data_IF_924499928606
#
_entry.id   IF_924499928606
#
_cell.length_a   1.000
_cell.length_b   1.000
_cell.length_c   1.000
_cell.angle_alpha   90.00
_cell.angle_beta   90.00
_cell.angle_gamma   90.00
#
_symmetry.space_group_name_H-M   'P 1'
#
loop_
_entity.id
_entity.type
_entity.pdbx_description
1 polymer ?
#
# COMPACT_ATOMS: atom_id res chain seq x y z
N UNK A 1 33.85 28.26 0.70
CA UNK A 1 32.59 28.33 0.34
C UNK A 1 32.45 26.91 -1.03
N UNK A 2 32.64 25.90 -0.72
CA UNK A 2 32.26 24.69 -1.42
C UNK A 2 32.65 23.99 -0.80
N UNK A 3 31.78 22.79 -0.46
CA UNK A 3 31.62 21.55 0.39
C UNK A 3 30.48 21.86 1.78
N UNK A 4 29.52 20.74 1.56
CA UNK A 4 28.04 20.20 2.25
C UNK A 4 27.01 20.24 1.48
N UNK A 5 26.82 19.06 0.39
CA UNK A 5 25.70 19.05 -0.49
C UNK A 5 25.70 17.46 -0.75
N UNK A 6 25.90 16.29 -0.02
CA UNK A 6 26.10 15.36 -0.01
C UNK A 6 25.20 14.47 1.02
N UNK A 7 24.17 14.85 1.37
CA UNK A 7 23.26 13.80 2.37
C UNK A 7 21.42 13.70 1.95
N UNK A 8 21.34 13.43 0.96
CA UNK A 8 20.07 12.93 0.71
C UNK A 8 20.11 11.58 -0.53
N UNK A 9 20.73 10.42 0.01
CA UNK A 9 20.50 8.99 -1.00
C UNK A 9 20.74 7.73 -0.21
N UNK A 10 19.61 7.71 1.17
CA UNK A 10 19.55 6.49 1.17
C UNK A 10 18.10 6.41 2.24
N UNK A 11 16.98 6.37 1.02
CA UNK A 11 15.43 6.51 1.26
C UNK A 11 14.85 5.58 0.77
N UNK A 12 15.48 4.45 0.99
CA UNK A 12 14.76 2.61 0.87
C UNK A 12 15.27 1.82 2.04
N UNK A 13 15.43 2.30 3.17
CA UNK A 13 16.41 1.43 4.13
C UNK A 13 17.07 2.29 5.56
N UNK A 14 15.72 2.52 5.99
CA UNK A 14 15.58 2.87 7.43
C UNK A 14 14.49 2.54 7.87
N UNK A 15 14.20 1.36 8.68
CA UNK A 15 13.56 1.23 9.05
C UNK A 15 13.76 0.92 10.91
N UNK A 16 14.02 2.09 11.49
CA UNK A 16 14.51 2.10 13.02
C UNK A 16 13.32 2.41 13.42
N UNK A 17 13.25 1.17 14.08
CA UNK A 17 12.14 0.94 15.28
C UNK A 17 11.38 -0.23 15.20
N UNK A 18 11.74 -1.36 14.03
CA UNK A 18 12.04 -3.17 14.32
C UNK A 18 13.19 -3.48 13.65
N UNK A 19 14.70 -3.25 13.48
CA UNK A 19 15.61 -3.72 13.32
C UNK A 19 15.96 -5.02 13.91
N UNK A 20 15.82 -6.05 13.07
CA UNK A 20 16.02 -7.71 12.85
C UNK A 20 16.56 -7.71 12.15
N UNK A 21 18.05 -8.18 11.69
CA UNK A 21 18.68 -8.87 10.95
C UNK A 21 18.41 -9.98 10.30
N UNK A 22 17.57 -10.22 9.35
CA UNK A 22 17.41 -11.61 8.94
C UNK A 22 18.03 -11.70 7.19
N UNK A 23 18.68 -11.97 7.52
CA UNK A 23 19.62 -12.07 6.10
C UNK A 23 18.36 -12.69 5.09
N UNK A 24 18.30 -11.96 4.10
CA UNK A 24 17.60 -12.05 2.93
C UNK A 24 18.33 -13.61 2.42
N UNK A 25 17.70 -14.70 2.98
CA UNK A 25 17.97 -15.79 2.36
C UNK A 25 16.90 -16.35 1.23
N UNK A 26 16.74 -15.71 -0.03
CA UNK A 26 16.15 -16.21 -1.03
C UNK A 26 15.59 -17.51 -0.57
N UNK A 27 14.27 -18.05 -0.56
CA UNK A 27 14.06 -19.59 -0.50
C UNK A 27 12.98 -19.92 -1.82
N UNK A 28 13.42 -19.26 -3.03
CA UNK A 28 12.87 -19.80 -4.12
C UNK A 28 13.13 -20.80 -4.59
N UNK A 29 12.73 -21.85 -4.47
CA UNK A 29 12.66 -23.23 -4.88
C UNK A 29 11.44 -24.30 -4.84
N UNK A 30 10.31 -23.95 -4.42
CA UNK A 30 9.35 -24.82 -3.87
C UNK A 30 8.30 -24.34 -4.85
N UNK A 31 7.62 -25.45 -5.63
CA UNK A 31 6.28 -25.50 -5.54
C UNK A 31 4.98 -24.78 -5.10
N UNK A 32 4.74 -23.31 -5.97
CA UNK A 32 3.60 -22.45 -4.74
C UNK A 32 2.44 -23.20 -5.08
N UNK A 33 2.44 -24.48 -5.80
CA UNK A 33 1.58 -25.25 -6.37
C UNK A 33 1.04 -26.08 -4.65
N UNK A 34 1.99 -25.83 -3.76
CA UNK A 34 1.36 -26.48 -2.23
C UNK A 34 0.77 -25.55 -1.62
N UNK A 35 0.62 -24.37 -2.05
CA UNK A 35 0.11 -23.18 -0.94
C UNK A 35 -1.68 -23.27 -0.98
N UNK A 36 -2.11 -23.23 -0.21
CA UNK A 36 -3.50 -23.03 -0.13
C UNK A 36 -4.07 -20.96 -0.11
N UNK A 37 -4.56 -20.72 -0.97
CA UNK A 37 -4.45 -19.21 -0.97
C UNK A 37 -5.86 -18.73 -0.33
N UNK A 38 -5.77 -17.44 0.10
CA UNK A 38 -6.51 -17.29 1.28
C UNK A 38 -7.63 -16.42 0.10
N UNK A 39 -8.66 -15.95 0.82
CA UNK A 39 -9.31 -15.55 -0.15
C UNK A 39 -9.97 -13.87 0.74
N UNK A 40 -10.32 -12.84 0.10
CA UNK A 40 -10.70 -11.48 0.79
C UNK A 40 -12.31 -11.46 0.06
N UNK A 41 -12.87 -10.78 0.94
CA UNK A 41 -14.46 -10.18 0.23
C UNK A 41 -13.85 -8.71 0.04
N UNK A 42 -15.00 -8.84 -1.30
CA UNK A 42 -14.85 -6.96 -2.05
C UNK A 42 -16.07 -6.56 -0.65
N UNK A 43 -15.58 -5.43 0.15
CA UNK A 43 -16.67 -5.20 0.94
C UNK A 43 -17.64 -4.14 0.12
N UNK A 44 -19.03 -3.99 0.48
CA UNK A 44 -20.00 -2.73 -0.01
C UNK A 44 -18.91 -1.48 0.81
N UNK A 45 -19.06 -0.23 -0.86
CA UNK A 45 -18.47 0.78 -0.30
C UNK A 45 -18.98 1.41 1.01
N UNK A 46 -20.29 0.86 1.61
CA UNK A 46 -20.77 1.62 3.02
C UNK A 46 -19.66 1.13 4.15
N UNK A 47 -18.83 -0.21 4.15
CA UNK A 47 -18.01 -0.71 5.29
C UNK A 47 -16.95 0.41 4.82
N UNK A 48 -16.20 0.74 3.64
CA UNK A 48 -15.10 1.75 3.16
C UNK A 48 -15.41 3.35 4.03
N UNK A 49 -16.57 3.37 3.97
CA UNK A 49 -17.05 5.10 4.06
C UNK A 49 -17.38 5.05 6.13
N UNK A 50 -16.58 5.68 7.05
CA UNK A 50 -16.71 5.51 8.29
C UNK A 50 -18.07 5.84 8.39
N UNK A 51 -18.74 5.69 9.84
CA UNK A 51 -20.12 5.71 10.08
C UNK A 51 -19.19 6.09 11.81
N UNK A 52 -18.03 6.21 12.50
CA UNK A 52 -18.24 6.83 13.51
C UNK A 52 -17.94 8.34 14.17
N UNK A 53 -18.06 8.45 14.95
CA UNK A 53 -18.06 10.35 15.44
C UNK A 53 -16.54 10.78 15.15
N UNK A 54 -15.43 10.15 15.13
CA UNK A 54 -14.03 10.48 14.75
C UNK A 54 -13.76 9.53 13.66
N UNK A 55 -12.43 9.95 12.95
CA UNK A 55 -11.87 8.97 12.59
C UNK A 55 -9.95 9.54 12.37
N UNK A 56 -9.42 8.61 12.84
CA UNK A 56 -8.26 8.67 12.65
C UNK A 56 -7.23 8.03 11.76
N UNK A 57 -6.52 8.95 10.95
CA UNK A 57 -5.35 8.45 10.38
C UNK A 57 -4.29 8.28 10.83
N UNK A 58 -3.15 7.20 10.36
CA UNK A 58 -1.89 7.51 11.45
C UNK A 58 -1.16 6.48 10.05
N UNK A 59 -0.06 6.50 9.19
CA UNK A 59 0.79 6.20 8.62
C UNK A 59 2.02 6.65 8.25
N UNK A 60 3.46 6.01 7.99
CA UNK A 60 4.24 6.26 7.53
C UNK A 60 4.75 5.27 6.11
N UNK A 61 3.60 5.07 5.15
CA UNK A 61 3.64 4.72 4.08
C UNK A 61 3.02 4.72 2.59
N UNK A 62 3.51 4.70 1.70
CA UNK A 62 2.99 5.17 0.53
C UNK A 62 1.96 5.15 0.27
N UNK A 63 1.61 3.56 0.14
CA UNK A 63 0.55 2.94 -0.27
C UNK A 63 -0.34 2.86 0.57
N UNK A 64 -0.57 2.89 2.14
CA UNK A 64 -1.88 3.67 2.80
C UNK A 64 -2.02 5.04 3.15
N UNK A 65 -0.95 5.64 2.53
CA UNK A 65 -1.30 6.77 2.07
C UNK A 65 -2.44 6.85 0.80
N UNK A 66 -2.00 6.78 0.50
CA UNK A 66 -2.90 7.00 -0.81
C UNK A 66 -4.43 6.18 -0.17
N UNK A 67 -4.40 5.36 -0.05
CA UNK A 67 -6.23 4.51 0.54
C UNK A 67 -6.29 5.39 1.25
N UNK A 68 -5.74 6.26 2.71
CA UNK A 68 -6.12 7.23 3.42
C UNK A 68 -6.82 8.49 2.57
N UNK A 69 -6.20 9.05 1.59
CA UNK A 69 -6.59 9.86 0.55
C UNK A 69 -7.69 9.64 -0.03
N UNK A 70 -7.89 8.67 -0.38
CA UNK A 70 -9.45 8.10 -0.94
C UNK A 70 -10.09 8.20 0.32
N UNK A 71 -9.77 7.56 1.38
CA UNK A 71 -10.95 7.54 2.68
C UNK A 71 -11.96 9.09 2.81
N UNK A 72 -10.50 9.99 3.25
CA UNK A 72 -10.98 11.80 3.55
C UNK A 72 -11.66 11.80 2.38
N UNK A 73 -11.47 11.76 0.91
CA UNK A 73 -12.94 11.92 0.08
C UNK A 73 -14.00 11.42 -0.09
N UNK A 74 -14.52 10.20 1.07
CA UNK A 74 -15.20 9.50 1.05
C UNK A 74 -16.30 9.62 1.50
N UNK A 75 -16.31 11.21 2.78
CA UNK A 75 -16.72 11.26 3.77
C UNK A 75 -17.11 12.37 4.62
N UNK A 76 -17.25 13.30 5.48
CA UNK A 76 -17.23 14.28 6.29
C UNK A 76 -17.06 14.63 7.79
N UNK A 77 -17.31 13.62 8.40
CA UNK A 77 -16.93 13.13 9.77
C UNK A 77 -15.28 13.67 9.98
N UNK A 78 -15.52 14.46 11.27
CA UNK A 78 -14.03 14.89 11.77
C UNK A 78 -12.89 14.15 11.91
N UNK A 79 -12.03 14.37 11.27
CA UNK A 79 -10.44 13.78 11.19
C UNK A 79 -9.37 14.03 11.16
N UNK A 80 -8.68 13.40 12.12
CA UNK A 80 -6.91 13.47 12.35
C UNK A 80 -5.81 12.93 11.73
N UNK A 81 -5.65 13.17 10.76
CA UNK A 81 -4.41 13.01 9.76
C UNK A 81 -2.90 12.92 10.37
N UNK A 82 -1.79 11.62 10.69
CA UNK A 82 -0.38 11.93 10.34
C UNK A 82 0.24 11.00 9.70
N UNK A 83 0.94 11.63 8.97
CA UNK A 83 1.44 10.96 7.78
C UNK A 83 3.14 11.39 7.35
N UNK A 84 4.31 10.84 7.58
CA UNK A 84 5.61 10.91 7.46
C UNK A 84 5.38 11.14 5.78
N UNK A 85 4.98 10.44 4.97
CA UNK A 85 4.56 11.11 3.51
C UNK A 85 4.00 12.44 3.22
N UNK A 86 4.07 13.69 4.17
CA UNK A 86 4.17 14.89 3.80
C UNK A 86 4.02 15.11 2.20
N UNK A 87 5.69 14.78 1.95
CA UNK A 87 5.51 15.25 0.40
C UNK A 87 4.33 14.67 -1.25
N UNK A 88 3.77 13.90 -0.41
CA UNK A 88 2.56 12.81 -1.56
C UNK A 88 1.46 13.60 -1.23
N UNK A 89 1.04 14.79 -0.17
CA UNK A 89 -0.02 15.48 0.22
C UNK A 89 0.55 16.99 -0.22
N UNK A 90 -0.57 17.67 -0.75
CA UNK A 90 -0.65 19.24 -0.92
C UNK A 90 -1.66 19.58 0.41
N UNK A 91 -1.30 20.01 0.89
CA UNK A 91 -2.09 20.02 2.60
C UNK A 91 -3.23 21.18 2.40
N UNK A 92 -2.53 21.87 1.12
CA UNK A 92 -4.03 23.31 1.06
C UNK A 92 -4.75 22.61 0.54
N UNK A 93 -5.51 21.59 -0.25
CA UNK A 93 -6.16 20.88 -0.36
C UNK A 93 -6.79 19.82 0.36
N UNK A 94 -6.24 19.51 1.10
CA UNK A 94 -7.14 18.80 2.67
C UNK A 94 -8.66 18.93 2.82
N UNK A 95 -9.48 17.87 3.06
CA UNK A 95 -10.67 18.12 3.34
C UNK A 95 -11.26 19.10 4.86
N UNK A 96 -12.06 20.15 4.14
CA UNK A 96 -12.07 20.71 5.69
C UNK A 96 -12.74 20.32 7.01
N UNK A 97 -12.60 18.89 6.88
CA UNK A 97 -13.16 18.20 8.28
C UNK A 97 -11.83 17.32 8.60
N UNK A 98 -10.73 17.48 7.66
CA UNK A 98 -9.33 16.91 8.23
C UNK A 98 -8.51 17.76 8.48
N UNK A 99 -7.76 17.98 9.56
CA UNK A 99 -6.73 17.66 10.97
C UNK A 99 -5.29 17.06 10.89
N UNK A 100 -4.48 18.24 9.72
CA UNK A 100 -3.61 17.50 9.83
C UNK A 100 -2.85 17.86 11.35
N UNK A 101 -2.52 16.49 11.99
CA UNK A 101 -2.08 16.95 13.42
C UNK A 101 -0.43 16.57 12.66
N UNK A 102 0.39 16.90 14.20
CA UNK A 102 2.05 16.58 14.27
C UNK A 102 2.81 16.63 13.02
N UNK A 103 1.91 17.85 11.82
CA UNK A 103 2.77 18.30 10.98
C UNK A 103 3.94 18.66 11.26
N UNK A 104 5.57 18.08 10.80
CA UNK A 104 6.88 18.16 10.98
C UNK A 104 7.34 17.69 12.32
N UNK A 105 7.02 16.97 13.02
CA UNK A 105 7.21 16.20 14.09
C UNK A 105 7.31 14.78 14.02
N UNK A 106 8.67 14.54 15.16
CA UNK A 106 9.09 13.00 14.72
C UNK A 106 8.03 12.07 15.13
N UNK A 107 8.12 10.78 14.99
CA UNK A 107 7.24 9.67 14.93
C UNK A 107 6.80 9.14 16.60
N UNK A 108 7.97 9.56 17.67
CA UNK A 108 7.18 9.34 18.63
C UNK A 108 6.24 10.83 19.24
N UNK A 109 6.72 11.69 18.92
CA UNK A 109 6.21 12.96 19.03
C UNK A 109 4.40 12.90 18.64
N UNK A 110 4.24 12.28 17.02
CA UNK A 110 3.16 11.80 16.79
C UNK A 110 2.25 10.90 17.57
N UNK A 111 2.78 10.40 17.68
CA UNK A 111 2.01 9.11 18.66
C UNK A 111 1.47 10.00 19.65
N UNK A 112 2.41 10.53 20.44
CA UNK A 112 1.94 11.22 21.79
C UNK A 112 1.48 12.28 21.90
N UNK A 113 1.05 12.87 20.75
CA UNK A 113 0.23 14.12 19.86
C UNK A 113 -1.53 13.41 19.69
N UNK A 114 -1.16 12.41 18.95
CA UNK A 114 -2.83 11.36 19.02
C UNK A 114 -3.27 10.91 19.83
N UNK A 115 -2.13 10.33 20.90
CA UNK A 115 -2.86 9.91 22.59
C UNK A 115 -3.28 10.63 23.25
N UNK A 116 -2.57 11.77 23.25
CA UNK A 116 -3.29 12.87 23.68
C UNK A 116 -4.84 13.64 22.99
N UNK A 117 -4.75 13.62 21.50
CA UNK A 117 -6.30 13.90 21.01
C UNK A 117 -7.26 12.93 21.69
N UNK A 118 -6.91 11.80 21.27
CA UNK A 118 -7.50 10.30 22.07
C UNK A 118 -8.57 10.73 23.19
N UNK A 119 -7.34 11.39 24.00
CA UNK A 119 -7.64 11.33 25.69
C UNK A 119 -9.03 12.47 26.08
N UNK A 120 -8.30 13.50 25.10
CA UNK A 120 -9.34 14.65 24.94
C UNK A 120 -10.68 14.42 24.67
N UNK A 121 -10.50 13.77 23.37
CA UNK A 121 -11.83 13.32 23.04
C UNK A 121 -12.89 12.52 24.08
N UNK A 122 -11.90 11.47 23.92
CA UNK A 122 -12.75 10.61 25.80
C UNK A 122 -13.44 11.28 27.09
N UNK A 123 -12.59 12.21 27.05
CA UNK A 123 -12.74 12.94 28.56
C UNK A 123 -14.37 14.09 27.84
N UNK A 124 -14.57 14.14 27.12
CA UNK A 124 -15.33 15.31 26.50
C UNK A 124 -16.36 14.70 26.01
N UNK A 125 -16.15 13.26 25.13
CA UNK A 125 -17.37 12.63 24.58
C UNK A 125 -17.03 11.06 24.94
N UNK A 126 -17.31 10.48 26.28
CA UNK A 126 -17.13 9.20 26.97
C UNK A 126 -17.28 8.11 25.79
N UNK A 127 -18.75 8.56 25.29
CA UNK A 127 -19.46 7.34 24.35
C UNK A 127 -18.97 6.90 23.20
N UNK A 128 -18.16 8.22 22.24
CA UNK A 128 -17.68 8.56 20.90
C UNK A 128 -17.32 7.15 20.22
N UNK A 129 -17.14 6.93 19.17
CA UNK A 129 -16.56 5.65 18.71
C UNK A 129 -15.66 6.19 17.28
N UNK A 130 -14.73 5.58 16.69
CA UNK A 130 -13.43 5.94 15.82
C UNK A 130 -13.50 4.76 15.34
N UNK A 131 -13.24 5.31 13.84
CA UNK A 131 -12.39 4.81 13.01
C UNK A 131 -11.44 4.45 12.91
N UNK A 132 -10.01 4.03 12.93
CA UNK A 132 -8.48 3.79 12.97
C UNK A 132 -8.20 3.15 11.78
N UNK A 133 -7.50 4.02 10.60
CA UNK A 133 -6.79 3.38 9.50
C UNK A 133 -5.60 3.78 9.81
N UNK A 134 -4.48 2.67 9.74
CA UNK A 134 -3.29 2.77 10.15
C UNK A 134 -2.37 1.76 9.47
N UNK A 135 -1.13 1.79 9.07
CA UNK A 135 -0.75 0.69 8.10
C UNK A 135 -0.05 -0.40 9.23
N UNK A 136 -0.86 -1.83 8.44
CA UNK A 136 -0.60 -3.25 8.83
C UNK A 136 0.03 -3.55 9.91
N UNK A 137 1.61 -3.32 9.95
CA UNK A 137 3.25 -3.21 10.60
C UNK A 137 2.92 -2.11 12.08
N UNK A 138 1.82 -1.54 12.06
CA UNK A 138 1.53 -0.49 12.70
C UNK A 138 0.31 -1.07 13.84
N UNK A 139 -0.23 -2.09 14.18
CA UNK A 139 -1.58 -2.43 14.56
C UNK A 139 -1.53 -2.19 15.73
N UNK A 140 -0.11 -2.46 16.58
CA UNK A 140 -0.31 -2.15 17.99
C UNK A 140 -0.80 -0.78 18.77
N UNK A 141 -0.89 0.40 17.54
CA UNK A 141 -1.04 1.77 18.16
C UNK A 141 -1.97 1.96 18.44
N UNK A 142 -3.14 0.76 17.85
CA UNK A 142 -4.63 1.09 18.79
C UNK A 142 -4.47 0.83 20.10
N UNK A 143 -3.75 0.23 20.83
CA UNK A 143 -3.56 0.09 22.32
C UNK A 143 -3.33 1.24 23.09
N UNK A 144 -1.98 1.33 22.40
CA UNK A 144 -1.44 2.57 22.81
C UNK A 144 -2.24 4.10 22.39
N UNK A 145 -2.95 3.99 21.54
CA UNK A 145 -3.85 5.26 21.24
C UNK A 145 -4.90 5.32 21.77
N UNK A 146 -5.77 4.02 21.76
CA UNK A 146 -7.27 3.73 22.23
C UNK A 146 -7.13 3.68 23.51
N UNK A 147 -7.30 1.94 23.83
CA UNK A 147 -7.30 0.91 25.15
C UNK A 147 -6.45 1.43 26.22
N UNK A 148 -5.44 2.33 25.76
CA UNK A 148 -4.63 2.76 27.15
C UNK A 148 -5.58 4.16 28.15
N UNK A 149 -5.99 4.56 26.58
CA UNK A 149 -7.12 5.75 27.13
C UNK A 149 -8.42 5.96 27.93
N UNK A 150 -8.83 4.07 27.80
CA UNK A 150 -9.98 3.75 28.35
C UNK A 150 -11.12 3.43 26.90
N UNK A 151 -10.89 4.00 25.84
CA UNK A 151 -11.65 3.27 24.80
C UNK A 151 -11.82 2.07 24.81
N UNK A 152 -13.50 1.21 24.93
CA UNK A 152 -14.08 0.57 24.90
C UNK A 152 -13.32 -0.59 23.41
N UNK A 153 -13.17 -1.48 22.85
CA UNK A 153 -13.07 -2.13 21.56
C UNK A 153 -14.11 -2.05 20.47
N UNK A 154 -14.98 -2.36 21.19
CA UNK A 154 -16.20 -1.69 20.79
C UNK A 154 -17.23 -0.81 19.93
N UNK A 155 -16.26 0.51 20.42
CA UNK A 155 -16.26 1.66 20.25
C UNK A 155 -14.98 2.16 18.98
N UNK A 156 -14.46 1.07 18.48
CA UNK A 156 -13.02 1.15 17.67
C UNK A 156 -13.32 0.03 16.60
N UNK A 157 -13.14 1.18 15.31
CA UNK A 157 -12.91 0.01 13.60
C UNK A 157 -11.76 -0.25 13.42
N UNK A 158 -10.84 -1.14 13.42
CA UNK A 158 -9.88 -1.07 13.06
C UNK A 158 -9.56 -1.00 11.95
N UNK A 159 -8.60 -0.82 10.23
CA UNK A 159 -8.53 -0.45 9.23
C UNK A 159 -6.96 -0.92 8.89
N UNK A 160 -6.87 -1.85 8.79
CA UNK A 160 -5.37 -2.14 8.87
C UNK A 160 -4.78 -1.90 7.40
N UNK A 161 -4.04 -1.30 6.83
CA UNK A 161 -3.94 -0.94 5.33
C UNK A 161 -2.71 -1.48 4.97
N UNK A 162 -2.74 -2.40 3.92
CA UNK A 162 -1.21 -3.31 3.43
C UNK A 162 -0.23 -2.27 3.81
N UNK A 163 0.53 -2.07 4.10
CA UNK A 163 2.28 -1.54 3.78
C UNK A 163 2.64 -1.82 2.36
N UNK A 164 2.29 -2.93 1.20
CA UNK A 164 2.40 -3.62 0.04
C UNK A 164 3.62 -4.64 0.09
N UNK A 165 4.24 -5.04 -0.50
CA UNK A 165 5.08 -6.37 -0.23
C UNK A 165 5.46 -6.73 0.67
N UNK A 166 5.84 -5.43 2.10
CA UNK A 166 5.99 -6.75 3.12
C UNK A 166 5.01 -6.64 3.69
N UNK A 167 3.92 -6.66 3.32
CA UNK A 167 2.55 -7.29 4.44
C UNK A 167 2.76 -8.75 3.92
N UNK A 168 2.46 -9.48 2.60
CA UNK A 168 2.89 -10.59 1.60
C UNK A 168 3.92 -11.18 2.29
N UNK A 169 5.15 -10.68 2.07
CA UNK A 169 6.47 -11.48 2.52
C UNK A 169 6.25 -11.58 4.27
N UNK A 170 5.88 -10.94 5.23
CA UNK A 170 5.66 -11.04 6.25
C UNK A 170 4.36 -12.01 6.97
N UNK A 171 3.82 -12.60 6.36
CA UNK A 171 2.73 -13.47 6.33
C UNK A 171 3.21 -14.37 6.04
N UNK A 172 3.36 -14.77 4.57
CA UNK A 172 4.38 -16.06 4.29
C UNK A 172 5.59 -16.51 5.07
N UNK A 173 6.44 -15.29 5.54
CA UNK A 173 7.78 -16.31 6.59
C UNK A 173 7.13 -16.36 7.96
N UNK A 174 6.07 -16.11 8.55
CA UNK A 174 5.32 -16.45 10.17
C UNK A 174 4.79 -17.46 9.76
N UNK A 175 3.43 -17.64 8.65
CA UNK A 175 2.57 -18.64 8.84
C UNK A 175 2.73 -19.10 7.25
N UNK A 176 3.17 -19.36 6.47
CA UNK A 176 2.84 -19.85 5.27
C UNK A 176 3.52 -21.50 5.27
N UNK A 177 4.57 -21.82 6.26
CA UNK A 177 5.46 -23.12 6.01
C UNK A 177 4.31 -24.13 6.48
N UNK A 178 4.10 -25.46 6.79
CA UNK A 178 3.67 -26.81 7.01
C UNK A 178 2.84 -26.43 8.68
N UNK A 179 3.91 -25.90 9.42
CA UNK A 179 3.51 -25.60 11.03
C UNK A 179 3.14 -24.02 11.16
N UNK A 180 2.90 -23.38 10.53
CA UNK A 180 2.10 -22.03 10.37
C UNK A 180 0.72 -21.43 11.25
N UNK A 181 0.17 -23.23 11.60
CA UNK A 181 -1.33 -23.01 11.83
C UNK A 181 -0.37 -22.63 13.87
N UNK A 182 0.62 -23.95 14.24
CA UNK A 182 0.87 -23.60 15.24
C UNK A 182 1.27 -21.97 15.80
N UNK A 183 2.17 -21.45 14.77
CA UNK A 183 2.65 -19.88 15.04
C UNK A 183 1.30 -19.10 14.96
N UNK A 184 0.65 -19.61 14.28
CA UNK A 184 -0.75 -18.48 14.01
C UNK A 184 -1.56 -18.41 15.42
N UNK A 185 -1.72 -20.13 16.55
CA UNK A 185 -2.06 -20.14 17.31
C UNK A 185 -1.54 -19.55 18.48
N UNK A 186 -0.38 -19.46 18.58
CA UNK A 186 0.68 -18.46 19.20
C UNK A 186 0.30 -17.71 19.25
N UNK A 187 0.45 -16.62 18.43
CA UNK A 187 -0.10 -15.33 18.26
C UNK A 187 -0.88 -14.92 18.27
N UNK A 188 -2.57 -15.82 17.86
CA UNK A 188 -3.60 -15.37 18.33
C UNK A 188 -3.89 -15.51 19.99
N UNK A 189 -3.28 -16.11 20.51
CA UNK A 189 -3.18 -16.44 21.98
C UNK A 189 -2.46 -15.04 22.49
N UNK A 190 -1.15 -14.66 21.70
CA UNK A 190 -0.18 -13.65 22.73
C UNK A 190 -1.30 -11.96 22.62
N UNK A 191 -1.60 -12.08 21.20
CA UNK A 191 -2.47 -10.55 21.10
C UNK A 191 -3.96 -10.60 21.72
N UNK A 192 -4.87 -11.88 21.79
CA UNK A 192 -5.75 -12.06 22.77
C UNK A 192 -5.53 -11.66 23.99
N UNK A 193 -4.54 -12.21 24.70
CA UNK A 193 -4.35 -11.85 25.90
C UNK A 193 -3.79 -10.53 26.29
N UNK A 194 -3.17 -9.41 25.07
CA UNK A 194 -3.19 -8.03 25.51
C UNK A 194 -4.20 -7.05 25.14
N UNK A 195 -5.10 -7.66 24.09
CA UNK A 195 -6.23 -6.90 23.94
C UNK A 195 -7.09 -7.05 25.34
N UNK A 196 -6.95 -8.48 25.56
CA UNK A 196 -7.35 -8.47 27.47
C UNK A 196 -7.45 -7.69 28.74
N UNK A 197 -6.08 -7.52 28.63
CA UNK A 197 -5.51 -6.81 29.90
C UNK A 197 -5.42 -5.61 29.54
N UNK A 198 -5.29 -4.74 28.04
CA UNK A 198 -5.05 -3.22 28.06
C UNK A 198 -6.99 -3.35 28.44
N UNK A 199 -8.11 -3.48 28.43
CA UNK A 199 -8.92 -3.78 28.46
C UNK A 199 -9.32 -3.62 29.54
N UNK A 200 -8.67 -4.12 31.03
CA UNK A 200 -9.01 -3.92 32.29
C UNK A 200 -7.49 -3.15 32.99
N UNK A 201 -6.95 -2.33 32.41
CA UNK A 201 -5.67 -1.41 33.24
C UNK A 201 -5.57 -0.44 33.22
N UNK A 202 -6.14 0.44 32.13
CA UNK A 202 -5.47 1.31 31.63
C UNK A 202 -4.22 2.05 31.80
N UNK A 203 -3.18 1.76 31.31
CA UNK A 203 -2.46 1.39 31.50
C UNK A 203 -0.90 0.24 31.33
N UNK A 204 0.45 1.05 30.18
CA UNK A 204 1.10 0.41 29.58
C UNK A 204 2.29 -0.52 29.85
N UNK A 205 2.90 -1.35 28.66
CA UNK A 205 4.06 -1.84 28.15
C UNK A 205 3.91 -2.15 26.78
N UNK A 206 5.00 -1.60 26.28
CA UNK A 206 4.91 -2.13 24.48
C UNK A 206 5.73 -3.21 24.73
N UNK A 207 4.89 -4.02 23.20
CA UNK A 207 5.53 -5.33 22.87
C UNK A 207 6.13 -5.20 21.72
N UNK A 208 7.24 -5.57 21.52
CA UNK A 208 8.36 -5.33 20.41
C UNK A 208 7.82 -6.63 19.23
N UNK A 209 7.45 -7.66 19.64
CA UNK A 209 6.95 -8.58 18.91
C UNK A 209 5.83 -8.50 17.98
N UNK A 210 4.85 -6.93 17.81
CA UNK A 210 4.00 -7.21 17.18
C UNK A 210 3.88 -6.80 15.62
N UNK A 211 5.31 -5.99 15.32
CA UNK A 211 5.82 -5.86 14.07
C UNK A 211 5.52 -7.42 12.88
N UNK A 212 4.85 -8.42 13.47
CA UNK A 212 5.13 -9.54 12.92
C UNK A 212 3.94 -10.55 12.65
N UNK A 213 3.23 -10.00 14.02
CA UNK A 213 1.84 -10.32 14.32
C UNK A 213 0.73 -10.09 13.97
N UNK A 214 0.72 -8.62 12.78
CA UNK A 214 -0.66 -7.70 12.63
C UNK A 214 -1.30 -8.73 11.67
N UNK A 215 -0.97 -9.77 10.96
CA UNK A 215 -1.89 -10.73 10.33
C UNK A 215 -3.00 -11.15 11.16
N UNK A 216 -2.78 -11.67 12.57
CA UNK A 216 -3.79 -12.09 13.22
C UNK A 216 -5.26 -11.19 14.26
N UNK A 217 -4.24 -9.73 13.93
CA UNK A 217 -5.05 -8.56 14.56
C UNK A 217 -6.99 -8.87 14.31
N UNK A 218 -6.92 -8.73 12.72
CA UNK A 218 -7.90 -9.12 12.33
C UNK A 218 -9.25 -10.39 12.56
N UNK A 219 -8.37 -11.10 13.49
CA UNK A 219 -8.54 -12.36 13.54
C UNK A 219 -9.16 -12.34 15.12
N UNK A 220 -8.62 -11.40 15.86
CA UNK A 220 -9.06 -11.33 17.40
C UNK A 220 -9.51 -10.37 17.30
N UNK A 221 -10.12 -9.62 17.12
CA UNK A 221 -10.93 -8.03 16.76
C UNK A 221 -12.01 -8.31 16.12
N UNK A 222 -13.12 -8.28 16.54
CA UNK A 222 -14.35 -8.42 15.78
C UNK A 222 -14.31 -7.00 14.71
N UNK A 223 -14.06 -6.03 15.34
CA UNK A 223 -14.24 -4.59 14.60
C UNK A 223 -12.62 -4.22 13.74
N UNK A 224 -11.83 -5.17 13.31
CA UNK A 224 -10.64 -4.82 12.68
C UNK A 224 -10.52 -5.69 11.38
N UNK A 225 -10.42 -5.03 10.59
CA UNK A 225 -10.02 -5.55 9.24
C UNK A 225 -8.66 -5.20 8.42
N UNK A 226 -8.49 -6.46 7.66
CA UNK A 226 -7.23 -6.58 6.79
C UNK A 226 -7.46 -5.88 5.49
N UNK A 227 -7.15 -4.67 4.92
CA UNK A 227 -7.63 -3.94 3.46
C UNK A 227 -6.18 -4.35 2.55
N UNK A 228 -6.47 -5.34 1.58
CA UNK A 228 -5.30 -5.94 0.57
C UNK A 228 -5.70 -5.86 -0.79
N UNK A 229 -5.26 -5.55 -1.41
CA UNK A 229 -5.26 -5.56 -3.30
C UNK A 229 -5.34 -6.95 -3.71
N UNK A 230 -4.75 -8.15 -3.00
CA UNK A 230 -3.95 -9.55 -3.71
C UNK A 230 -4.25 -10.04 -2.71
N UNK A 231 -5.65 -10.07 -1.21
CA UNK A 231 -5.65 -11.70 -0.56
C UNK A 231 -5.18 -13.14 -0.88
N UNK A 232 -4.95 -13.31 -2.48
CA UNK A 232 -4.84 -14.36 -3.07
C UNK A 232 -3.10 -14.78 -2.94
N UNK A 233 -2.62 -13.83 -2.33
CA UNK A 233 -0.89 -13.89 -2.16
C UNK A 233 -0.84 -14.03 -0.56
N UNK A 234 -1.63 -14.07 0.29
CA UNK A 234 -1.50 -14.52 1.73
C UNK A 234 -1.81 -16.11 0.99
N UNK A 235 -0.97 -17.01 1.56
CA UNK A 235 -0.94 -18.36 1.34
C UNK A 235 -0.45 -18.85 2.15
N UNK A 236 -0.67 -20.50 3.00
CA UNK A 236 -0.55 -21.16 4.22
C UNK A 236 -0.24 -23.00 3.23
N UNK A 237 0.70 -23.08 3.87
CA UNK A 237 0.63 -25.17 3.03
C UNK A 237 0.02 -25.60 4.27
N UNK A 238 -0.33 -25.04 5.73
CA UNK A 238 -1.13 -25.81 6.64
C UNK A 238 -2.79 -25.75 6.53
N UNK A 239 -3.58 -27.11 5.49
CA UNK A 239 -4.77 -26.79 5.32
C UNK A 239 -5.72 -26.61 6.51
N UNK A 240 -5.22 -26.99 7.99
CA UNK A 240 -6.07 -26.86 8.69
C UNK A 240 -5.88 -25.17 8.84
N UNK A 241 -5.35 -24.46 9.35
CA UNK A 241 -5.05 -23.25 9.18
C UNK A 241 -5.42 -22.55 8.00
N UNK A 242 -5.28 -22.71 6.63
CA UNK A 242 -6.30 -22.35 5.82
C UNK A 242 -7.43 -22.32 5.67
N UNK A 243 -8.27 -23.83 6.68
CA UNK A 243 -9.90 -24.12 6.49
C UNK A 243 -10.40 -22.71 7.36
N UNK A 244 -9.45 -22.50 9.48
CA UNK A 244 -9.48 -21.62 9.81
C UNK A 244 -9.68 -20.47 9.00
N UNK A 245 -9.08 -19.53 8.42
CA UNK A 245 -9.01 -18.50 7.81
C UNK A 245 -9.96 -18.13 6.40
N UNK A 246 -9.99 -19.37 5.69
CA UNK A 246 -11.43 -19.45 4.93
C UNK A 246 -12.55 -18.87 5.43
N UNK A 247 -13.24 -20.06 6.44
CA UNK A 247 -14.24 -20.34 7.03
C UNK A 247 -14.99 -19.31 7.74
N UNK A 248 -13.79 -18.86 9.00
CA UNK A 248 -14.28 -17.97 10.10
C UNK A 248 -14.44 -16.56 9.94
N UNK A 249 -13.22 -16.00 9.33
CA UNK A 249 -12.64 -15.05 8.81
C UNK A 249 -11.91 -14.11 7.72
N UNK A 250 -12.73 -14.61 6.35
CA UNK A 250 -12.83 -14.06 5.25
C UNK A 250 -13.23 -12.54 5.24
N UNK A 251 -14.72 -12.20 5.83
CA UNK A 251 -14.68 -11.14 6.26
C UNK A 251 -14.25 -10.18 6.88
N UNK A 252 -13.29 -10.44 7.44
CA UNK A 252 -12.11 -9.61 7.94
C UNK A 252 -10.89 -9.16 6.97
N UNK A 253 -11.44 -10.00 5.82
CA UNK A 253 -9.98 -9.48 4.69
C UNK A 253 -10.75 -8.97 3.52
N UNK A 254 -10.16 -7.54 3.72
CA UNK A 254 -10.92 -6.55 2.73
C UNK A 254 -10.11 -7.07 1.08
N UNK A 255 -10.88 -6.72 0.26
CA UNK A 255 -10.14 -6.56 -0.92
C UNK A 255 -10.65 -5.29 -1.91
N UNK A 256 -9.78 -4.33 -2.02
CA UNK A 256 -10.19 -3.16 -2.22
C UNK A 256 -9.79 -3.10 -3.43
N UNK A 257 -10.34 -2.32 -4.85
CA UNK A 257 -10.25 -1.65 -5.57
C UNK A 257 -9.62 -0.31 -5.79
N UNK A 258 -8.70 0.22 -5.72
CA UNK A 258 -8.42 1.71 -5.93
C UNK A 258 -9.05 2.45 -6.34
N UNK A 259 -8.99 2.29 -8.24
CA UNK A 259 -9.93 3.05 -8.74
C UNK A 259 -11.17 2.87 -9.08
N UNK A 260 -12.10 1.87 -8.04
CA UNK A 260 -13.16 1.79 -7.99
C UNK A 260 -13.75 2.40 -6.88
N UNK A 261 -12.67 2.92 -6.17
CA UNK A 261 -12.97 3.36 -5.25
C UNK A 261 -13.22 4.95 -5.23
N UNK A 262 -12.10 5.26 -6.30
CA UNK A 262 -12.16 6.68 -6.81
C UNK A 262 -12.99 7.49 -7.64
N UNK A 263 -13.61 6.23 -8.55
CA UNK A 263 -14.30 6.77 -9.95
C UNK A 263 -16.01 6.86 -8.93
N UNK A 264 -16.07 5.90 -7.88
CA UNK A 264 -17.39 6.66 -7.34
C UNK A 264 -17.58 7.76 -6.17
N UNK A 265 -16.49 8.55 -6.34
CA UNK A 265 -16.52 9.90 -5.84
C UNK A 265 -17.15 10.80 -6.10
N UNK A 266 -17.95 11.96 -5.86
CA UNK A 266 -18.49 12.70 -6.38
C UNK A 266 -17.06 13.34 -7.47
N UNK A 267 -17.59 14.09 -8.71
CA UNK A 267 -16.54 14.68 -9.28
C UNK A 267 -15.46 16.12 -9.24
N UNK A 268 -16.37 16.69 -8.08
CA UNK A 268 -15.54 17.76 -7.31
C UNK A 268 -14.61 17.18 -6.52
N UNK A 269 -14.78 16.01 -5.79
CA UNK A 269 -14.23 15.19 -4.55
C UNK A 269 -12.77 14.85 -5.74
N UNK A 270 -13.23 14.12 -6.70
CA UNK A 270 -12.37 13.26 -7.54
C UNK A 270 -11.05 14.48 -8.02
N UNK A 271 -11.16 15.63 -8.07
CA UNK A 271 -10.58 16.96 -8.45
C UNK A 271 -9.92 17.48 -7.73
N UNK A 272 -10.28 17.31 -6.44
CA UNK A 272 -9.55 17.85 -5.39
C UNK A 272 -8.72 16.98 -4.76
N UNK A 273 -9.33 15.75 -4.72
CA UNK A 273 -7.92 14.60 -4.43
C UNK A 273 -6.99 14.65 -5.49
N UNK A 274 -7.73 14.64 -6.63
CA UNK A 274 -6.41 15.40 -7.62
C UNK A 274 -5.27 15.65 -7.36
N UNK A 275 -5.73 17.11 -7.29
CA UNK A 275 -4.91 18.63 -6.64
C UNK A 275 -4.38 18.17 -5.60
N UNK A 276 -4.76 17.54 -4.60
CA UNK A 276 -3.61 17.04 -3.02
C UNK A 276 -2.94 16.00 -3.17
N UNK A 277 -3.33 14.96 -3.76
CA UNK A 277 -2.40 14.58 -4.54
C UNK A 277 -1.24 14.77 -5.92
N UNK A 278 -1.53 16.25 -6.33
CA UNK A 278 -0.61 17.09 -6.96
C UNK A 278 -0.68 16.26 -8.33
N UNK A 279 -1.48 15.41 -8.73
CA UNK A 279 -2.06 15.42 -10.28
C UNK A 279 -2.36 15.53 -11.09
N UNK A 280 -2.91 16.91 -10.74
CA UNK A 280 -3.05 18.10 -11.94
C UNK A 280 -2.27 19.16 -11.65
N UNK A 281 -0.77 19.34 -11.46
CA UNK A 281 0.02 19.99 -11.72
C UNK A 281 0.78 19.90 -13.24
N UNK A 282 1.32 21.26 -13.69
CA UNK A 282 1.97 20.75 -14.34
C UNK A 282 3.83 20.49 -14.50
N UNK A 283 3.65 19.81 -15.52
CA UNK A 283 5.50 19.10 -15.39
C UNK A 283 5.90 19.65 -16.82
N UNK A 284 7.68 19.98 -16.24
CA UNK A 284 8.79 20.01 -17.13
C UNK A 284 9.37 18.92 -18.08
N UNK A 285 8.99 18.05 -16.95
CA UNK A 285 9.06 16.49 -18.24
C UNK A 285 8.10 16.05 -19.05
N UNK A 286 6.86 16.72 -18.90
CA UNK A 286 5.78 16.90 -19.90
C UNK A 286 5.70 18.05 -20.78
N UNK A 287 6.79 18.75 -21.06
CA UNK A 287 6.42 19.99 -21.56
C UNK A 287 5.55 21.11 -21.41
N UNK A 288 5.31 21.31 -19.60
CA UNK A 288 4.04 21.95 -19.13
C UNK A 288 3.14 21.41 -18.97
N UNK A 289 3.20 20.51 -18.90
CA UNK A 289 1.45 20.02 -19.42
C UNK A 289 1.07 18.77 -18.24
N UNK A 290 -0.42 18.67 -17.98
CA UNK A 290 -0.69 17.79 -16.95
C UNK A 290 -0.51 16.45 -17.26
N UNK A 291 -0.32 15.39 -16.61
CA UNK A 291 -0.63 13.99 -16.57
C UNK A 291 -1.93 13.48 -17.73
N UNK A 292 -2.92 14.04 -17.23
CA UNK A 292 -4.09 13.91 -18.03
C UNK A 292 -4.12 14.66 -19.26
N UNK A 293 -3.64 15.43 -19.37
CA UNK A 293 -3.26 16.22 -20.62
C UNK A 293 -2.09 15.14 -21.62
N UNK A 294 -1.40 14.84 -21.51
CA UNK A 294 -0.20 14.24 -21.26
C UNK A 294 -0.72 12.88 -22.01
N UNK A 295 -1.92 11.80 -20.94
CA UNK A 295 -2.46 10.81 -21.86
C UNK A 295 -3.40 11.18 -22.67
N UNK A 296 -4.07 12.37 -22.94
CA UNK A 296 -5.21 12.52 -24.29
C UNK A 296 -4.18 12.86 -25.53
N UNK A 297 -3.41 13.91 -25.87
CA UNK A 297 -2.97 14.42 -26.41
C UNK A 297 -2.26 13.87 -27.44
N UNK A 298 -2.19 12.63 -27.19
CA UNK A 298 -1.17 11.69 -28.04
C UNK A 298 -2.29 11.10 -29.37
N UNK A 299 -3.83 10.83 -29.03
CA UNK A 299 -4.93 10.13 -29.64
C UNK A 299 -4.31 8.88 -29.47
N UNK A 300 -3.70 8.35 -28.82
CA UNK A 300 -3.11 6.87 -29.08
C UNK A 300 -3.30 6.39 -27.72
N UNK A 301 -3.24 4.84 -27.87
CA UNK A 301 -3.56 3.92 -26.54
C UNK A 301 -2.02 4.25 -25.96
N UNK A 302 -2.09 4.10 -24.34
CA UNK A 302 -0.69 4.64 -23.62
C UNK A 302 -0.05 2.97 -23.26
N UNK A 303 1.32 3.14 -23.92
CA UNK A 303 1.91 2.09 -22.50
C UNK A 303 2.64 2.87 -21.74
N UNK A 304 2.80 2.25 -20.02
CA UNK A 304 4.01 3.18 -19.29
C UNK A 304 5.01 1.79 -19.59
N UNK A 305 6.41 2.30 -19.58
CA UNK A 305 7.49 1.76 -19.30
C UNK A 305 7.91 1.98 -17.92
N UNK A 306 8.30 0.82 -16.93
CA UNK A 306 8.91 1.33 -15.82
C UNK A 306 10.22 1.21 -15.83
N UNK A 307 11.02 2.15 -15.22
CA UNK A 307 12.57 1.97 -14.70
C UNK A 307 13.17 1.45 -13.92
N UNK A 308 14.33 0.59 -13.76
CA UNK A 308 14.76 0.68 -12.06
C UNK A 308 15.74 1.68 -12.24
N UNK A 309 16.55 1.33 -10.55
CA UNK A 309 17.82 2.16 -10.50
C UNK A 309 19.00 0.80 -10.15
N UNK A 310 20.20 1.43 -10.38
CA UNK A 310 20.42 2.47 -11.35
C UNK A 310 19.72 2.09 -12.53
N UNK A 311 19.86 3.18 -13.80
CA UNK A 311 19.47 3.29 -14.85
C UNK A 311 20.46 2.43 -15.65
N UNK A 312 19.99 1.44 -16.62
CA UNK A 312 21.26 0.63 -17.22
C UNK A 312 21.45 0.99 -18.46
N UNK A 313 22.18 1.52 -19.39
CA UNK A 313 22.35 1.26 -20.69
C UNK A 313 21.44 0.19 -21.46
N UNK A 314 21.20 -1.08 -21.06
CA UNK A 314 20.23 -1.78 -21.47
C UNK A 314 18.80 -1.66 -21.59
N UNK A 315 18.92 -0.42 -21.10
CA UNK A 315 16.97 0.14 -21.02
C UNK A 315 16.54 0.36 -22.31
N UNK A 316 17.56 1.25 -22.66
CA UNK A 316 17.38 1.98 -23.97
C UNK A 316 16.93 1.03 -24.80
N UNK A 317 18.05 0.00 -25.41
CA UNK A 317 17.47 -1.12 -25.90
C UNK A 317 16.13 -1.83 -25.42
N UNK A 318 15.59 -2.07 -24.64
CA UNK A 318 14.72 -2.88 -23.91
C UNK A 318 13.18 -2.29 -24.73
N UNK A 319 13.35 -0.70 -24.28
CA UNK A 319 12.39 0.11 -24.51
C UNK A 319 12.51 -0.24 -26.18
N UNK A 320 13.29 -0.02 -26.62
CA UNK A 320 13.03 0.00 -28.47
C UNK A 320 12.44 -1.06 -28.93
N UNK A 321 12.72 -2.57 -28.08
CA UNK A 321 12.18 -3.55 -28.64
C UNK A 321 10.47 -3.63 -28.09
N UNK A 322 10.57 -3.11 -26.76
CA UNK A 322 9.18 -2.76 -26.57
C UNK A 322 7.91 -2.20 -27.55
N UNK A 323 8.60 -1.07 -28.36
CA UNK A 323 8.64 0.18 -28.93
C UNK A 323 7.93 -0.79 -30.23
N UNK A 324 9.25 -1.44 -31.25
CA UNK A 324 8.81 -2.37 -32.00
C UNK A 324 7.85 -3.01 -31.88
N UNK A 325 7.66 -4.58 -30.86
CA UNK A 325 6.49 -5.23 -30.75
C UNK A 325 5.18 -4.26 -30.47
N UNK A 326 4.88 -3.16 -29.69
CA UNK A 326 3.23 -2.90 -29.75
C UNK A 326 3.32 -1.51 -30.98
N UNK A 327 4.10 -1.26 -31.75
CA UNK A 327 3.83 -0.67 -32.56
C UNK A 327 3.96 0.96 -32.62
N UNK A 328 3.72 1.88 -33.77
CA UNK A 328 3.08 3.43 -33.53
C UNK A 328 1.89 3.79 -33.09
N UNK A 329 0.81 2.79 -33.24
CA UNK A 329 -0.11 2.68 -32.52
C UNK A 329 -0.35 3.24 -30.96
N UNK A 330 0.48 3.16 -30.41
CA UNK A 330 0.74 3.19 -29.51
C UNK A 330 1.67 4.90 -28.69
N UNK A 331 1.37 5.26 -27.56
CA UNK A 331 2.18 6.49 -27.24
C UNK A 331 2.99 5.70 -25.96
N UNK A 332 4.07 6.34 -25.84
CA UNK A 332 5.22 5.40 -25.14
C UNK A 332 5.97 5.97 -24.15
N UNK A 333 5.13 5.98 -22.72
CA UNK A 333 5.57 6.70 -21.34
C UNK A 333 6.55 5.90 -20.74
N UNK A 334 7.62 6.04 -20.21
CA UNK A 334 8.56 5.72 -19.43
C UNK A 334 8.11 6.68 -17.82
N UNK A 335 8.04 6.00 -17.06
CA UNK A 335 8.22 6.22 -15.45
C UNK A 335 9.59 5.85 -14.77
N UNK A 336 10.26 6.49 -14.50
CA UNK A 336 11.52 6.56 -14.40
C UNK A 336 11.75 6.42 -12.74
N UNK A 337 12.71 5.39 -12.19
CA UNK A 337 12.92 5.04 -10.65
C UNK A 337 13.32 6.90 -9.67
N UNK A 338 12.52 7.11 -8.66
CA UNK A 338 12.32 8.43 -8.27
C UNK A 338 13.88 9.27 -7.77
N UNK A 339 14.71 8.52 -8.07
CA UNK A 339 16.20 8.91 -7.70
C UNK A 339 17.05 9.75 -8.53
N UNK A 340 16.35 8.95 -9.65
CA UNK A 340 17.17 9.03 -11.34
C UNK A 340 15.82 9.58 -12.09
N UNK A 341 16.11 10.86 -12.97
CA UNK A 341 15.27 11.18 -13.82
C UNK A 341 15.41 11.26 -15.21
N UNK A 342 16.67 10.01 -15.25
CA UNK A 342 16.98 9.76 -17.19
C UNK A 342 16.00 8.74 -17.48
N UNK A 343 15.86 9.12 -18.57
CA UNK A 343 14.91 8.22 -19.66
C UNK A 343 15.65 7.92 -21.15
N UNK A 344 14.73 6.97 -21.38
CA UNK A 344 15.19 6.48 -22.99
C UNK A 344 14.72 7.39 -24.01
N UNK A 345 15.22 7.37 -25.19
CA UNK A 345 14.94 8.27 -26.31
C UNK A 345 13.55 8.36 -26.59
N UNK A 346 12.80 9.37 -27.21
CA UNK A 346 11.94 8.88 -28.02
C UNK A 346 10.58 8.36 -27.34
N UNK A 347 10.25 8.92 -26.21
CA UNK A 347 9.05 8.28 -24.95
C UNK A 347 9.07 9.98 -24.19
N UNK A 348 7.89 9.72 -23.71
CA UNK A 348 7.18 10.88 -22.91
C UNK A 348 7.36 10.40 -21.43
N UNK A 349 8.02 11.29 -20.34
CA UNK A 349 8.93 11.22 -19.57
C UNK A 349 8.02 11.79 -18.48
N UNK A 350 7.52 10.57 -17.53
CA UNK A 350 6.52 10.86 -16.10
C UNK A 350 7.12 11.33 -15.45
N UNK A 351 6.45 11.99 -14.62
CA UNK A 351 7.51 12.37 -13.15
C UNK A 351 7.82 11.69 -12.12
N UNK A 352 9.22 11.58 -11.94
CA UNK A 352 9.72 10.53 -11.29
C UNK A 352 9.25 10.63 -10.06
N UNK A 353 8.88 12.02 -9.38
CA UNK A 353 9.00 11.93 -7.70
C UNK A 353 7.39 11.90 -7.62
N UNK A 354 6.64 11.44 -8.34
CA UNK A 354 5.14 10.81 -8.24
C UNK A 354 5.65 9.11 -8.19
N UNK A 355 4.47 8.90 -6.75
CA UNK A 355 4.65 7.49 -6.30
C UNK A 355 3.80 6.58 -7.97
N UNK A 356 4.42 5.38 -8.54
CA UNK A 356 4.09 5.11 -9.40
C UNK A 356 2.27 4.78 -9.14
N UNK A 357 1.95 4.14 -8.06
CA UNK A 357 0.52 3.86 -7.50
C UNK A 357 -0.87 4.69 -8.03
N UNK A 358 -0.25 6.18 -7.74
CA UNK A 358 -1.15 7.07 -7.52
C UNK A 358 -1.76 7.43 -9.10
N UNK A 359 0.01 7.02 -9.96
CA UNK A 359 -1.05 7.07 -11.46
C UNK A 359 -1.55 6.05 -12.00
N UNK A 360 -1.24 4.92 -11.57
CA UNK A 360 -1.77 3.24 -11.57
C UNK A 360 -3.87 3.64 -11.30
N UNK A 361 -3.78 4.27 -10.18
CA UNK A 361 -5.10 4.28 -9.48
C UNK A 361 -6.16 5.28 -9.78
N UNK A 362 -5.37 6.31 -10.44
CA UNK A 362 -5.81 7.69 -10.83
C UNK A 362 -6.37 7.95 -12.31
N UNK A 363 -5.59 7.03 -12.86
CA UNK A 363 -5.22 6.91 -14.44
C UNK A 363 -5.97 5.52 -15.37
N UNK A 364 -6.41 4.38 -14.30
CA UNK A 364 -6.16 3.12 -15.14
C UNK A 364 -6.74 2.66 -16.26
N UNK A 365 -7.84 3.59 -16.24
CA UNK A 365 -8.75 3.92 -17.74
C UNK A 365 -7.92 4.44 -18.99
N UNK A 366 -7.12 5.48 -18.69
CA UNK A 366 -6.66 5.75 -20.00
C UNK A 366 -5.00 5.18 -19.90
N UNK A 367 -4.88 4.01 -19.41
CA UNK A 367 -3.50 3.04 -19.58
C UNK A 367 -4.18 2.16 -20.44
N UNK A 368 -3.41 1.49 -21.12
CA UNK A 368 -3.49 0.16 -22.13
C UNK A 368 -2.51 -0.68 -22.06
N UNK A 369 -1.67 -0.39 -21.56
CA UNK A 369 -0.29 -1.66 -21.14
C UNK A 369 0.50 -0.96 -20.10
N UNK A 370 0.74 -1.60 -19.17
CA UNK A 370 2.05 -1.39 -18.43
C UNK A 370 3.15 -2.63 -18.19
N UNK A 371 4.38 -2.55 -18.16
CA UNK A 371 5.58 -3.43 -17.94
C UNK A 371 6.77 -2.91 -18.16
N UNK A 372 7.74 -3.49 -17.57
CA UNK A 372 9.48 -3.33 -17.40
C UNK A 372 9.88 -3.89 -16.19
N UNK A 373 11.06 -3.44 -15.13
CA UNK A 373 11.51 -3.72 -14.47
C UNK A 373 10.20 -4.47 -13.36
N UNK A 374 11.07 -5.44 -12.54
CA UNK A 374 10.19 -5.73 -11.03
C UNK A 374 10.10 -4.92 -10.17
N UNK A 375 8.87 -4.83 -9.79
CA UNK A 375 8.49 -3.31 -8.89
C UNK A 375 7.72 -3.91 -8.04
N UNK A 376 7.58 -3.72 -6.96
CA UNK A 376 5.80 -4.06 -5.99
C UNK A 376 4.72 -3.12 -6.49
N UNK A 377 5.21 -1.95 -7.36
CA UNK A 377 3.99 -1.51 -7.91
C UNK A 377 3.04 -2.43 -8.88
N UNK A 378 3.45 -3.45 -9.38
CA UNK A 378 2.54 -4.45 -9.68
C UNK A 378 1.83 -5.19 -9.10
N UNK A 379 1.95 -4.94 -7.57
CA UNK A 379 0.88 -5.64 -6.80
C UNK A 379 -0.25 -4.26 -6.94
N UNK A 380 -0.24 -3.28 -7.40
CA UNK A 380 -0.95 -1.90 -7.25
C UNK A 380 -2.06 -1.46 -8.41
N UNK A 381 -2.01 -2.60 -9.13
CA UNK A 381 -3.06 -2.30 -10.80
C UNK A 381 -3.53 -3.76 -11.02
N UNK A 382 -4.48 -3.68 -11.82
CA UNK A 382 -5.51 -4.69 -12.68
C UNK A 382 -4.59 -5.27 -13.34
N UNK A 383 -5.14 -7.11 -13.19
CA UNK A 383 -4.20 -7.93 -13.99
C UNK A 383 -4.07 -7.74 -14.93
N UNK A 384 -5.20 -6.83 -15.70
CA UNK A 384 -5.37 -6.80 -17.60
C UNK A 384 -4.53 -6.21 -17.82
N UNK A 385 -3.73 -4.66 -17.03
CA UNK A 385 -2.98 -3.44 -17.56
C UNK A 385 -1.52 -4.54 -17.73
N UNK A 386 -0.66 -5.18 -16.34
CA UNK A 386 0.26 -5.72 -16.82
C UNK A 386 0.07 -6.77 -18.28
N UNK A 387 1.27 -6.32 -18.77
CA UNK A 387 1.93 -7.43 -20.26
C UNK A 387 2.99 -7.49 -19.81
N UNK A 388 4.37 -7.03 -19.86
CA UNK A 388 5.79 -7.52 -20.38
C UNK A 388 6.57 -6.88 -19.01
N UNK A 389 7.53 -7.57 -18.83
CA UNK A 389 8.96 -7.32 -17.93
C UNK A 389 10.09 -7.66 -18.61
N UNK A 390 11.26 -7.17 -18.03
CA UNK A 390 12.38 -6.78 -18.69
C UNK A 390 13.09 -8.35 -18.11
N UNK A 391 12.55 -9.49 -18.28
CA UNK A 391 13.87 -10.52 -17.60
C UNK A 391 13.45 -11.76 -18.56
N UNK A 392 14.15 -12.44 -18.78
CA UNK A 392 14.24 -13.63 -19.33
C UNK A 392 13.26 -14.68 -19.20
N UNK A 393 12.82 -15.01 -17.96
CA UNK A 393 11.98 -15.57 -17.21
C UNK A 393 11.85 -15.14 -15.73
N UNK A 394 10.61 -15.36 -15.63
CA UNK A 394 9.30 -15.73 -14.18
C UNK A 394 10.73 -15.56 -12.64
N UNK A 395 11.18 -16.54 -12.99
CA UNK A 395 12.33 -16.75 -12.03
C UNK A 395 13.14 -15.94 -12.05
N UNK A 396 13.84 -15.06 -12.40
CA UNK A 396 14.48 -13.87 -12.18
C UNK A 396 14.01 -12.78 -11.85
N UNK A 397 12.53 -12.73 -11.39
CA UNK A 397 11.99 -11.17 -10.53
C UNK A 397 12.11 -11.92 -9.12
N UNK A 398 11.88 -10.92 -8.03
CA UNK A 398 11.52 -11.05 -7.19
C UNK A 398 10.32 -11.19 -6.21
N UNK A 399 10.47 -11.52 -5.00
CA UNK A 399 9.04 -12.55 -4.34
C UNK A 399 7.82 -10.95 -4.31
N UNK A 400 6.85 -10.68 -4.72
CA UNK A 400 5.86 -11.75 -4.70
C UNK A 400 5.51 -11.73 -6.49
N UNK A 401 6.20 -11.37 -7.45
CA UNK A 401 6.13 -11.32 -8.43
C UNK A 401 6.24 -13.14 -9.01
N UNK A 402 6.79 -13.84 -8.84
CA UNK A 402 6.81 -14.96 -9.46
C UNK A 402 5.41 -16.35 -9.09
N UNK A 403 4.99 -15.12 -7.84
CA UNK A 403 3.69 -16.23 -6.95
C UNK A 403 2.58 -15.63 -7.73
N UNK A 404 2.39 -14.11 -8.00
CA UNK A 404 1.20 -13.69 -8.87
C UNK A 404 1.15 -14.18 -10.29
N UNK A 405 2.43 -14.65 -11.05
CA UNK A 405 2.61 -14.77 -12.51
C UNK A 405 2.00 -16.27 -12.14
N UNK A 406 2.24 -17.18 -11.08
CA UNK A 406 2.08 -18.82 -11.27
C UNK A 406 0.51 -18.81 -11.01
N UNK A 407 -0.20 -17.66 -10.34
CA UNK A 407 -1.27 -17.53 -9.65
C UNK A 407 -2.34 -16.56 -10.93
N UNK A 408 -1.73 -16.44 -11.61
CA UNK A 408 -2.57 -15.61 -12.87
C UNK A 408 -2.80 -14.59 -12.36
N UNK A 409 -2.50 -13.80 -11.19
CA UNK A 409 -2.26 -12.21 -10.58
C UNK A 409 -1.62 -11.07 -11.34
N UNK A 410 -0.53 -11.71 -12.14
CA UNK A 410 0.38 -10.77 -13.12
C UNK A 410 -0.10 -10.50 -13.96
N UNK A 411 -1.23 -11.05 -14.51
CA UNK A 411 -1.78 -10.48 -15.76
C UNK A 411 -1.90 -11.96 -16.50
N UNK A 412 -2.79 -12.29 -17.49
CA UNK A 412 -2.64 -13.06 -18.96
C UNK A 412 -1.70 -12.50 -19.98
N UNK A 413 -1.27 -13.69 -20.48
CA UNK A 413 -0.68 -13.39 -21.53
C UNK A 413 0.55 -12.77 -21.25
N UNK A 414 1.33 -12.31 -19.70
CA UNK A 414 2.78 -11.31 -19.66
C UNK A 414 3.82 -12.40 -21.04
N UNK A 415 4.66 -11.03 -21.26
CA UNK A 415 5.63 -11.69 -22.09
C UNK A 415 6.87 -11.18 -21.47
N UNK A 416 8.17 -11.75 -21.41
CA UNK A 416 9.38 -11.56 -20.94
C UNK A 416 10.40 -10.96 -22.12
N UNK A 417 11.48 -10.57 -21.41
CA UNK A 417 12.75 -10.14 -22.54
C UNK A 417 12.70 -11.31 -23.78
N UNK A 418 12.65 -12.37 -23.23
CA UNK A 418 13.10 -13.55 -23.99
C UNK A 418 12.16 -13.33 -25.49
N UNK A 419 10.96 -13.10 -25.26
CA UNK A 419 9.53 -13.50 -26.12
C UNK A 419 9.46 -11.95 -27.04
N UNK A 420 10.23 -10.58 -26.59
CA UNK A 420 10.60 -9.40 -26.96
C UNK A 420 11.43 -9.40 -28.04
N UNK A 421 12.42 -10.25 -28.24
CA UNK A 421 13.88 -10.44 -28.69
C UNK A 421 13.82 -11.27 -30.30
#
# INVERSE_FOLDING_TARGET
>A
MLKRYIAYSILLLFLSGCSAKNEVNNPNKGNIKTYYPITGIEPERSAWVPNSDYVFYFTRATLPALYIALNMFSHTQESFLYSERKATYDTNYLPAHVQMLALGSSYEDAIQIFKNKVKELQASHPDATYTFFVDDIRADLIVSLFFENGVSEDNVFLRLLSDGTQTYVTFKNSYGAANGETVWNRDVKAISNIYQQYKKIGGSSFIDSWCYSFPVVPFVSQNAVLVLQWPELLGTKSLSLFKNLSVQHNKNIWKLNPYKLYTALPVAEQNSLKNMLKLTQTYQQLGGKTIDQAFTDTGRSNVIITGKNPYGDETDQYVALVKKYYGPTYAYFFKPHPAYNQSPPDVITLPGVLPMEAILWFYSDKISVIGGYASSLYMTTSTNLKKFFFYNDVNEMYAPLPEMYERGLLGENVIFLSDLR
#
